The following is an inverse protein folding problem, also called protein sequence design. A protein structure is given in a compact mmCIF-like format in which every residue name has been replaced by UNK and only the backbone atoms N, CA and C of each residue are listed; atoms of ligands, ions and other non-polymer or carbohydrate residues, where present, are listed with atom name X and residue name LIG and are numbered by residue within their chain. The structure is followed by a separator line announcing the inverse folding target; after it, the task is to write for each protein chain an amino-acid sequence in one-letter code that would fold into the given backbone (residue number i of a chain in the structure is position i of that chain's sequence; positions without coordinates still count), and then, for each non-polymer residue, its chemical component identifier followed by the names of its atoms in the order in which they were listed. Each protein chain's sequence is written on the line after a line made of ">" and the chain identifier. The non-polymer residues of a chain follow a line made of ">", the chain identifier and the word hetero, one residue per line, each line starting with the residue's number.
data_IF_927686818231
#
_entry.id   IF_927686818231
#
_cell.length_a   1.000
_cell.length_b   1.000
_cell.length_c   1.000
_cell.angle_alpha   90.00
_cell.angle_beta   90.00
_cell.angle_gamma   90.00
#
_symmetry.space_group_name_H-M   'P 1'
#
loop_
_entity.id
_entity.type
_entity.pdbx_description
1 polymer ?
#
# COMPACT_ATOMS: atom_id res chain seq x y z
N UNK A 1 0.19 32.88 10.39
CA UNK A 1 -0.70 31.58 10.19
C UNK A 1 0.02 30.73 9.74
N UNK A 2 1.14 29.44 10.43
CA UNK A 2 1.67 28.70 9.58
C UNK A 2 0.58 27.81 8.93
N UNK A 3 0.92 27.43 7.71
CA UNK A 3 -0.19 26.55 7.16
C UNK A 3 0.18 25.51 7.02
N UNK A 4 -0.51 24.29 7.74
CA UNK A 4 -0.04 23.18 7.37
C UNK A 4 0.47 22.74 5.94
N UNK A 5 1.80 22.53 5.81
CA UNK A 5 2.81 21.64 4.88
C UNK A 5 1.43 20.76 3.75
N UNK A 6 1.05 21.22 2.71
CA UNK A 6 0.16 19.91 2.28
C UNK A 6 0.37 18.32 1.26
N UNK A 7 1.83 18.78 1.88
CA UNK A 7 2.80 17.53 1.06
C UNK A 7 2.82 16.89 2.36
N UNK A 8 2.70 17.00 3.67
CA UNK A 8 2.50 15.89 4.76
C UNK A 8 1.50 15.17 5.00
N UNK A 9 0.56 16.10 4.58
CA UNK A 9 -0.92 15.15 5.28
C UNK A 9 -1.04 13.98 3.93
N UNK A 10 -0.82 14.74 2.81
CA UNK A 10 -0.42 13.98 1.66
C UNK A 10 0.17 12.51 1.71
N UNK A 11 1.25 12.57 1.81
CA UNK A 11 2.22 11.45 1.85
C UNK A 11 1.70 10.60 2.93
N UNK A 12 1.05 11.12 4.18
CA UNK A 12 0.72 9.81 5.61
C UNK A 12 -0.78 9.05 4.89
N UNK A 13 -1.13 9.74 3.69
CA UNK A 13 -2.90 9.54 3.49
C UNK A 13 -2.10 8.33 2.54
N UNK A 14 -1.55 8.54 1.63
CA UNK A 14 -0.36 7.57 0.70
C UNK A 14 0.01 6.09 1.31
N UNK A 15 0.46 6.32 2.24
CA UNK A 15 1.52 5.69 3.40
C UNK A 15 0.21 4.28 4.21
N UNK A 16 -1.13 5.22 4.96
CA UNK A 16 -1.82 4.66 5.36
C UNK A 16 -2.76 3.82 4.36
N UNK A 17 -3.01 4.18 3.27
CA UNK A 17 -4.10 3.81 1.99
C UNK A 17 -2.74 2.02 1.61
N UNK A 18 -1.64 2.35 1.10
CA UNK A 18 -0.92 1.73 1.17
C UNK A 18 -0.79 -0.08 2.31
N UNK A 19 -1.09 0.64 3.35
CA UNK A 19 -0.99 -0.15 4.74
C UNK A 19 -2.25 -1.23 4.83
N UNK A 20 -3.54 0.09 4.75
CA UNK A 20 -4.25 -0.92 4.94
C UNK A 20 -4.59 -1.70 3.75
N UNK A 21 -4.34 -1.36 2.26
CA UNK A 21 -3.98 -1.98 1.43
C UNK A 21 -3.18 -3.67 1.39
N UNK A 22 -2.38 -3.54 1.73
CA UNK A 22 -1.46 -4.85 2.48
C UNK A 22 -2.04 -5.88 3.54
N UNK A 23 -2.82 -5.32 4.75
CA UNK A 23 -3.53 -5.58 5.95
C UNK A 23 -4.39 -6.56 4.80
N UNK A 24 -5.81 -6.09 3.78
CA UNK A 24 -6.42 -6.64 3.22
C UNK A 24 -5.65 -7.89 2.15
N UNK A 25 -4.90 -7.71 1.80
CA UNK A 25 -4.43 -8.65 1.10
C UNK A 25 -3.59 -9.92 1.73
N UNK A 26 -2.96 -9.28 3.05
CA UNK A 26 -2.64 -10.76 4.00
C UNK A 26 -3.81 -11.09 4.61
N UNK A 27 -4.81 -10.59 4.92
CA UNK A 27 -6.37 -11.13 5.43
C UNK A 27 -7.07 -12.10 4.42
N UNK A 28 -6.84 -11.71 3.06
CA UNK A 28 -6.82 -12.72 2.11
C UNK A 28 -5.94 -14.27 1.40
N UNK A 29 -4.66 -13.97 2.50
CA UNK A 29 -3.61 -14.99 1.93
C UNK A 29 -4.15 -16.71 2.45
N UNK A 30 -4.86 -16.27 3.46
CA UNK A 30 -5.42 -17.76 4.50
C UNK A 30 -6.45 -18.46 2.77
N UNK A 31 -7.24 -17.56 2.50
CA UNK A 31 -8.14 -18.19 1.97
C UNK A 31 -7.65 -18.90 0.63
N UNK A 32 -6.43 -17.88 -0.35
CA UNK A 32 -5.56 -18.53 -1.35
C UNK A 32 -5.02 -20.00 -1.06
N UNK A 33 -4.88 -19.71 0.45
CA UNK A 33 -4.09 -21.37 0.48
C UNK A 33 -4.71 -22.82 1.06
N UNK A 34 -6.08 -22.08 1.49
CA UNK A 34 -7.34 -23.36 1.77
C UNK A 34 -7.83 -23.72 -0.12
N UNK A 35 -7.68 -22.65 -0.51
CA UNK A 35 -8.53 -22.61 -2.11
C UNK A 35 -7.21 -23.69 -3.06
N UNK A 36 -6.22 -23.48 -2.86
CA UNK A 36 -4.82 -24.19 -3.20
C UNK A 36 -5.14 -25.68 -3.10
N UNK A 37 -4.88 -25.79 -1.50
CA UNK A 37 -5.34 -27.03 -0.88
C UNK A 37 -6.31 -28.01 -1.50
N UNK A 38 -7.78 -27.48 -1.89
CA UNK A 38 -8.97 -27.76 -2.21
C UNK A 38 -8.76 -27.97 -4.08
N UNK A 39 -7.61 -27.74 -4.67
CA UNK A 39 -7.30 -27.61 -5.87
C UNK A 39 -8.64 -26.82 -6.72
N UNK A 40 -9.00 -26.36 -5.98
CA UNK A 40 -10.19 -25.19 -6.56
C UNK A 40 -9.68 -23.48 -6.61
N UNK A 41 -8.14 -23.37 -6.43
CA UNK A 41 -7.84 -22.39 -7.00
C UNK A 41 -8.48 -21.50 -8.27
N UNK A 42 -9.04 -20.46 -7.43
CA UNK A 42 -8.78 -19.17 -8.94
C UNK A 42 -7.80 -18.50 -9.40
N UNK A 43 -7.26 -19.02 -10.27
CA UNK A 43 -5.81 -18.04 -10.81
C UNK A 43 -6.45 -16.40 -11.33
N UNK A 44 -7.51 -16.43 -11.62
CA UNK A 44 -7.70 -14.91 -11.75
C UNK A 44 -8.11 -13.94 -10.62
N UNK A 45 -8.71 -14.65 -9.42
CA UNK A 45 -8.82 -14.09 -8.32
C UNK A 45 -7.09 -13.81 -7.74
N UNK A 46 -6.22 -14.85 -7.64
CA UNK A 46 -4.60 -14.75 -7.42
C UNK A 46 -4.18 -13.61 -8.32
N UNK A 47 -4.39 -13.33 -9.60
CA UNK A 47 -3.42 -12.21 -10.38
C UNK A 47 -4.04 -11.08 -9.78
N UNK A 48 -5.65 -10.70 -9.56
CA UNK A 48 -6.05 -9.67 -9.20
C UNK A 48 -5.57 -9.25 -7.71
N UNK A 49 -5.32 -10.21 -7.13
CA UNK A 49 -4.60 -10.48 -5.92
C UNK A 49 -3.08 -9.45 -5.72
N UNK A 50 -2.49 -10.36 -6.61
CA UNK A 50 -0.67 -10.09 -6.98
C UNK A 50 -0.51 -8.51 -7.66
N UNK A 51 -1.78 -8.03 -8.38
CA UNK A 51 -1.46 -6.78 -8.72
C UNK A 51 -1.98 -6.00 -7.43
N UNK A 52 -2.98 -6.60 -6.35
CA UNK A 52 -3.03 -5.46 -5.37
C UNK A 52 -1.87 -5.20 -4.64
N UNK A 53 -0.91 -6.21 -4.18
CA UNK A 53 0.31 -6.21 -3.96
C UNK A 53 1.24 -5.10 -4.40
N UNK A 54 1.02 -5.42 -5.41
CA UNK A 54 1.90 -4.32 -6.48
C UNK A 54 1.72 -2.90 -6.29
N UNK A 55 0.33 -2.45 -5.98
CA UNK A 55 -0.20 -1.14 -5.98
C UNK A 55 -0.04 -0.63 -4.83
N UNK A 56 0.07 -1.78 -3.95
CA UNK A 56 0.05 -1.19 -2.02
C UNK A 56 1.50 -1.30 -1.81
N UNK A 57 2.27 -1.60 -2.47
CA UNK A 57 3.90 -1.47 -2.42
C UNK A 57 3.94 -0.38 -2.83
N UNK A 58 3.90 -0.02 -3.94
CA UNK A 58 3.80 0.85 -4.66
C UNK A 58 3.56 2.55 -4.12
N UNK A 59 2.29 2.36 -3.77
CA UNK A 59 1.52 3.91 -2.84
C UNK A 59 2.61 3.80 -1.72
N UNK A 60 3.08 2.37 -0.72
CA UNK A 60 3.73 3.16 0.31
C UNK A 60 5.01 3.12 -0.35
N UNK A 61 6.04 3.37 -1.19
CA UNK A 61 7.15 3.38 -1.64
C UNK A 61 7.18 4.88 -2.29
N UNK A 62 5.97 5.64 -2.66
CA UNK A 62 5.61 6.87 -3.14
C UNK A 62 5.42 7.82 -1.87
N UNK A 63 4.89 7.23 -0.72
CA UNK A 63 4.45 8.08 0.37
C UNK A 63 5.81 7.76 1.31
N UNK A 64 6.47 7.32 1.02
CA UNK A 64 7.94 7.02 2.06
C UNK A 64 9.01 8.49 1.12
N UNK A 65 8.83 8.14 -0.27
CA UNK A 65 9.68 9.24 -0.94
C UNK A 65 9.03 10.50 -0.53
N UNK A 66 7.86 10.71 -1.00
CA UNK A 66 6.93 12.09 -0.60
C UNK A 66 7.68 12.74 0.85
N UNK A 67 7.65 11.41 1.92
CA UNK A 67 8.00 12.49 3.07
C UNK A 67 9.45 12.86 3.33
N UNK A 68 10.65 11.77 2.96
CA UNK A 68 11.65 12.06 2.37
C UNK A 68 12.44 13.26 2.02
N UNK A 69 11.53 13.88 1.14
CA UNK A 69 11.27 14.90 -0.02
C UNK A 69 10.74 16.24 0.84
N UNK A 70 9.83 16.02 1.47
CA UNK A 70 9.39 17.12 2.86
C UNK A 70 10.12 17.34 3.42
N UNK A 71 11.06 16.39 3.89
CA UNK A 71 12.09 16.72 5.00
C UNK A 71 13.07 17.33 5.13
N UNK A 72 13.48 17.29 3.38
CA UNK A 72 14.80 18.41 2.67
C UNK A 72 14.26 19.36 2.56
N UNK A 73 13.04 19.95 2.49
CA UNK A 73 12.73 21.33 2.06
C UNK A 73 12.77 22.10 3.19
N UNK A 74 13.38 21.83 4.70
CA UNK A 74 12.50 22.67 5.73
C UNK A 74 14.00 22.79 6.36
N UNK A 75 15.57 22.15 5.67
CA UNK A 75 16.25 22.30 6.15
C UNK A 75 17.35 23.32 5.16
N UNK A 76 16.77 24.22 4.15
CA UNK A 76 16.71 25.10 3.71
C UNK A 76 16.62 25.98 4.18
#
# INVERSE_FOLDING_TARGET
>A
MATPHPDRTRSMIYLLAGALLLIVQAMRFPQFYTDWAANSLDNTRLVISLIGIVVALFMMRTGWRLRRNSRNDVID
#
